data_IF_177744603908
#
_entry.id   IF_177744603908
#
_cell.length_a   1.000
_cell.length_b   1.000
_cell.length_c   1.000
_cell.angle_alpha   90.00
_cell.angle_beta   90.00
_cell.angle_gamma   90.00
#
_symmetry.space_group_name_H-M   'P 1'
#
loop_
_entity.id
_entity.type
_entity.pdbx_description
1 polymer ?
#
# COMPACT_ATOMS: atom_id res chain seq x y z
N UNK A 1 65.89 -23.00 -44.32
CA UNK A 1 65.01 -23.70 -44.43
C UNK A 1 64.35 -24.65 -42.89
N UNK A 2 63.39 -24.65 -42.05
CA UNK A 2 62.31 -24.66 -42.80
C UNK A 2 61.22 -23.47 -41.55
N UNK A 3 60.37 -22.82 -41.86
CA UNK A 3 59.42 -22.29 -40.71
C UNK A 3 58.44 -23.67 -40.73
N UNK A 4 57.63 -23.54 -39.47
CA UNK A 4 56.20 -23.84 -38.95
C UNK A 4 55.32 -23.78 -37.65
N UNK A 5 54.63 -22.67 -37.76
CA UNK A 5 54.16 -22.25 -36.71
C UNK A 5 53.18 -23.39 -36.61
N UNK A 6 52.81 -23.67 -35.73
CA UNK A 6 51.31 -24.28 -35.08
C UNK A 6 50.75 -23.47 -34.10
N UNK A 7 49.62 -22.44 -34.70
CA UNK A 7 48.73 -21.69 -34.21
C UNK A 7 47.61 -23.37 -33.10
N UNK A 8 47.24 -22.82 -31.65
CA UNK A 8 46.14 -23.61 -30.61
C UNK A 8 44.77 -22.99 -31.22
N UNK A 9 44.06 -24.00 -31.89
CA UNK A 9 42.65 -23.11 -32.48
C UNK A 9 42.12 -23.19 -31.09
N UNK A 10 41.36 -22.19 -31.08
CA UNK A 10 40.36 -21.69 -30.25
C UNK A 10 38.94 -22.42 -29.81
N UNK A 11 38.28 -23.01 -29.10
CA UNK A 11 36.86 -23.98 -29.82
C UNK A 11 35.79 -23.36 -30.06
N UNK A 12 35.01 -23.40 -31.11
CA UNK A 12 34.09 -22.79 -31.93
C UNK A 12 32.65 -21.98 -30.43
N UNK A 13 31.89 -20.61 -30.67
CA UNK A 13 31.27 -20.45 -29.70
C UNK A 13 30.17 -21.86 -30.31
N UNK A 14 29.15 -21.73 -29.10
CA UNK A 14 28.03 -22.81 -29.01
C UNK A 14 27.13 -22.13 -29.78
N UNK A 15 26.43 -22.78 -30.77
CA UNK A 15 25.36 -21.59 -31.01
C UNK A 15 23.87 -21.06 -29.86
N UNK A 16 24.12 -19.98 -30.62
CA UNK A 16 22.87 -18.73 -29.74
C UNK A 16 21.43 -19.87 -29.70
N UNK A 17 20.91 -19.78 -28.26
CA UNK A 17 19.68 -20.38 -28.11
C UNK A 17 19.04 -19.65 -29.02
N UNK A 18 17.75 -20.37 -29.34
CA UNK A 18 16.78 -19.44 -30.24
C UNK A 18 16.37 -18.75 -29.36
N UNK A 19 15.82 -17.36 -30.14
CA UNK A 19 15.27 -16.06 -29.65
C UNK A 19 13.86 -17.00 -29.20
N UNK A 20 13.58 -17.16 -28.23
CA UNK A 20 11.91 -17.09 -27.87
C UNK A 20 11.44 -15.82 -27.86
N UNK A 21 10.39 -15.98 -28.28
CA UNK A 21 9.42 -15.42 -28.77
C UNK A 21 9.23 -14.07 -27.46
N UNK A 22 9.51 -13.27 -26.76
CA UNK A 22 9.84 -12.62 -25.96
C UNK A 22 7.64 -12.38 -26.12
N UNK A 23 7.34 -12.74 -24.88
CA UNK A 23 5.99 -12.77 -24.20
C UNK A 23 5.78 -11.15 -24.50
N UNK A 24 4.58 -10.97 -24.84
CA UNK A 24 3.69 -9.58 -24.70
C UNK A 24 3.80 -9.17 -23.41
N UNK A 25 4.57 -7.81 -22.81
CA UNK A 25 3.72 -7.91 -21.31
C UNK A 25 2.49 -8.28 -20.97
N UNK A 26 1.40 -8.62 -20.18
CA UNK A 26 -0.04 -8.45 -19.71
C UNK A 26 -0.28 -7.18 -19.62
N UNK A 27 -1.43 -6.36 -20.14
CA UNK A 27 -1.69 -5.24 -19.75
C UNK A 27 -2.40 -5.76 -18.39
N UNK A 28 -2.03 -5.67 -17.53
CA UNK A 28 -3.00 -5.57 -16.42
C UNK A 28 -4.60 -5.38 -16.80
N UNK A 29 -5.03 -6.65 -16.92
CA UNK A 29 -6.57 -6.58 -17.23
C UNK A 29 -7.26 -5.99 -15.99
N UNK A 30 -8.02 -5.41 -15.55
CA UNK A 30 -8.73 -4.67 -14.43
C UNK A 30 -9.46 -5.51 -14.18
N UNK A 31 -9.65 -6.11 -12.67
CA UNK A 31 -10.55 -6.93 -12.29
C UNK A 31 -11.97 -6.90 -12.70
N UNK A 32 -12.54 -7.56 -12.43
CA UNK A 32 -14.13 -7.43 -12.75
C UNK A 32 -14.87 -6.35 -11.73
N UNK A 33 -14.80 -5.02 -12.30
CA UNK A 33 -15.24 -4.25 -11.01
C UNK A 33 -16.48 -4.66 -10.33
N UNK A 34 -16.49 -4.85 -9.44
CA UNK A 34 -17.79 -5.26 -8.33
C UNK A 34 -18.96 -4.26 -8.97
N UNK A 35 -20.49 -4.88 -9.20
CA UNK A 35 -21.15 -4.62 -10.04
C UNK A 35 -22.02 -4.07 -8.74
N UNK A 36 -23.42 -3.34 -9.67
CA UNK A 36 -24.77 -3.39 -8.88
C UNK A 36 -25.02 -4.42 -7.70
N UNK A 37 -25.41 -5.31 -8.11
CA UNK A 37 -25.41 -6.85 -7.39
C UNK A 37 -24.22 -6.88 -6.44
N UNK A 38 -23.36 -6.64 -6.26
CA UNK A 38 -22.34 -6.35 -4.65
C UNK A 38 -22.44 -5.29 -3.99
N UNK A 39 -23.21 -4.14 -4.58
CA UNK A 39 -23.12 -2.96 -3.80
C UNK A 39 -24.58 -2.91 -3.02
N UNK A 40 -24.08 -2.94 -1.52
CA UNK A 40 -25.09 -2.66 -0.18
C UNK A 40 -26.47 -2.57 -0.71
N UNK A 41 -27.68 -3.03 -0.10
CA UNK A 41 -28.65 -2.34 -0.33
C UNK A 41 -29.16 -1.17 1.11
N UNK A 42 -29.12 -0.45 1.01
CA UNK A 42 -29.48 0.44 2.20
C UNK A 42 -30.48 1.46 2.02
N UNK A 43 -31.65 1.33 3.04
CA UNK A 43 -32.56 1.85 3.00
C UNK A 43 -32.59 3.61 3.03
N UNK A 44 -33.25 4.02 2.00
CA UNK A 44 -33.20 5.23 1.48
C UNK A 44 -32.69 5.94 0.90
N UNK A 45 -31.27 5.09 0.06
CA UNK A 45 -30.18 5.17 -0.73
C UNK A 45 -30.86 4.64 -2.20
N UNK A 46 -30.05 4.97 -3.39
CA UNK A 46 -30.42 4.74 -4.44
C UNK A 46 -28.46 4.70 -5.07
N UNK A 47 -28.46 3.64 -5.43
CA UNK A 47 -26.95 3.04 -6.31
C UNK A 47 -26.98 4.15 -7.24
N UNK A 48 -25.48 4.87 -7.51
CA UNK A 48 -25.34 5.39 -8.78
C UNK A 48 -24.07 4.76 -9.66
N UNK A 49 -22.97 4.30 -8.94
CA UNK A 49 -22.34 3.70 -9.29
C UNK A 49 -20.95 3.17 -8.35
N UNK A 50 -20.15 2.55 -8.74
CA UNK A 50 -18.59 2.22 -8.38
C UNK A 50 -17.72 3.08 -8.84
N UNK A 51 -16.53 3.31 -7.97
CA UNK A 51 -15.41 3.89 -8.18
C UNK A 51 -14.70 2.59 -8.85
N UNK A 52 -14.07 2.98 -10.26
CA UNK A 52 -13.43 2.32 -10.83
C UNK A 52 -12.06 2.29 -10.24
N UNK A 53 -11.49 0.50 -9.94
CA UNK A 53 -10.07 0.48 -9.42
C UNK A 53 -9.26 -0.51 -10.43
N UNK A 54 -8.04 0.25 -10.64
CA UNK A 54 -7.49 -0.79 -12.14
C UNK A 54 -6.00 -1.53 -11.33
N UNK A 55 -5.53 -1.40 -10.17
CA UNK A 55 -4.90 -2.07 -9.33
C UNK A 55 -4.95 -2.63 -7.85
N UNK A 56 -5.83 -1.86 -7.32
CA UNK A 56 -6.46 -1.73 -6.02
C UNK A 56 -7.47 -2.78 -5.94
N UNK A 57 -7.12 -4.36 -4.95
CA UNK A 57 -7.85 -5.11 -4.33
C UNK A 57 -8.96 -5.17 -3.18
N UNK A 58 -8.34 -4.72 -2.61
CA UNK A 58 -8.64 -4.91 -1.02
C UNK A 58 -9.48 -3.74 -0.27
N UNK A 59 -10.35 -3.11 -0.92
CA UNK A 59 -11.32 -2.29 -1.41
C UNK A 59 -12.76 -2.30 -2.27
N UNK A 60 -13.47 -1.59 -2.14
CA UNK A 60 -14.60 -1.24 -2.88
C UNK A 60 -15.29 -0.04 -2.67
N UNK A 61 -15.78 0.81 -3.10
CA UNK A 61 -16.47 2.07 -2.98
C UNK A 61 -17.56 2.26 -3.86
N UNK A 62 -18.78 2.23 -3.37
CA UNK A 62 -20.00 2.46 -3.84
C UNK A 62 -20.52 3.47 -4.07
N UNK A 63 -20.86 4.53 -4.97
CA UNK A 63 -21.22 5.48 -4.81
C UNK A 63 -22.87 5.79 -5.03
N UNK A 64 -23.57 6.54 -4.19
CA UNK A 64 -25.02 6.83 -3.78
C UNK A 64 -25.56 8.05 -4.24
N UNK A 65 -26.69 8.09 -4.30
CA UNK A 65 -27.36 9.54 -4.57
C UNK A 65 -27.17 10.72 -3.41
N UNK A 66 -26.84 12.07 -3.56
CA UNK A 66 -27.18 12.59 -2.56
C UNK A 66 -25.35 12.86 -2.16
N UNK A 67 -24.63 12.20 -2.57
CA UNK A 67 -22.67 12.20 -2.28
C UNK A 67 -22.78 11.15 -1.14
N UNK A 68 -23.95 10.34 -1.07
CA UNK A 68 -23.14 9.30 0.15
C UNK A 68 -22.02 8.33 -0.73
N UNK A 69 -20.94 7.84 -0.04
CA UNK A 69 -20.28 6.78 -0.46
C UNK A 69 -19.86 5.37 0.44
N UNK A 70 -20.40 3.61 0.43
CA UNK A 70 -20.19 3.24 0.98
C UNK A 70 -18.83 2.16 0.94
N UNK A 71 -17.54 2.41 1.94
CA UNK A 71 -16.63 1.99 1.71
C UNK A 71 -16.62 0.42 2.15
N UNK A 72 -16.53 -0.98 0.97
CA UNK A 72 -16.23 -2.00 1.76
C UNK A 72 -14.66 -2.71 1.81
N UNK A 73 -14.10 -2.61 2.88
CA UNK A 73 -12.70 -2.82 2.98
C UNK A 73 -12.58 -4.67 3.03
N UNK A 74 -11.85 -4.99 2.39
CA UNK A 74 -11.87 -6.71 2.10
C UNK A 74 -11.80 -7.09 3.19
N UNK A 75 -12.46 -8.07 3.79
CA UNK A 75 -12.52 -8.96 5.00
C UNK A 75 -12.44 -7.99 6.34
N UNK A 76 -12.50 -6.94 6.26
CA UNK A 76 -12.60 -5.72 6.84
C UNK A 76 -13.78 -5.02 7.74
N UNK A 77 -13.39 -3.71 8.04
CA UNK A 77 -14.55 -2.82 8.63
C UNK A 77 -15.23 -2.22 7.05
N UNK A 78 -16.36 -2.23 7.21
CA UNK A 78 -17.74 -1.25 6.06
C UNK A 78 -18.32 0.00 6.67
N UNK A 79 -18.04 0.87 5.89
CA UNK A 79 -18.21 2.53 6.21
C UNK A 79 -19.30 2.86 5.36
N UNK A 80 -19.96 3.83 6.12
CA UNK A 80 -20.61 4.64 4.92
C UNK A 80 -20.36 6.11 5.42
N UNK A 81 -20.08 6.93 4.91
CA UNK A 81 -19.38 8.31 4.24
C UNK A 81 -21.49 8.87 4.22
N UNK A 82 -21.05 9.64 5.07
CA UNK A 82 -22.80 10.97 5.13
C UNK A 82 -21.87 12.20 4.33
N UNK A 83 -22.18 12.69 3.64
CA UNK A 83 -22.41 14.26 3.24
C UNK A 83 -22.76 15.33 4.38
N UNK A 84 -21.70 16.38 4.27
CA UNK A 84 -22.17 17.01 4.94
C UNK A 84 -23.55 17.90 5.50
N UNK A 85 -24.25 17.79 6.80
CA UNK A 85 -25.34 17.79 6.12
C UNK A 85 -27.01 16.99 5.86
N UNK A 86 -26.21 16.05 5.66
CA UNK A 86 -27.29 14.81 4.90
C UNK A 86 -27.54 13.68 6.35
N UNK A 87 -28.93 13.11 6.16
CA UNK A 87 -29.28 12.16 7.57
C UNK A 87 -28.59 11.16 7.56
N UNK A 88 -28.06 10.41 8.47
CA UNK A 88 -27.84 8.55 8.40
C UNK A 88 -29.16 8.15 8.05
N UNK A 89 -28.75 7.11 6.99
CA UNK A 89 -30.27 6.27 6.58
C UNK A 89 -30.29 5.25 7.77
N UNK A 90 -31.78 5.10 7.78
CA UNK A 90 -32.40 3.72 8.67
C UNK A 90 -31.43 2.54 8.34
N UNK A 91 -31.63 1.56 8.98
CA UNK A 91 -31.62 -0.15 8.66
C UNK A 91 -30.04 -0.28 8.19
N UNK A 92 -29.19 0.52 8.62
CA UNK A 92 -27.74 -0.01 8.61
C UNK A 92 -27.44 -1.03 9.64
N UNK A 93 -26.60 -2.16 8.60
CA UNK A 93 -25.87 -3.49 10.01
C UNK A 93 -25.23 -2.38 10.97
N UNK A 94 -25.48 -2.97 12.07
CA UNK A 94 -24.68 -2.57 13.38
C UNK A 94 -23.18 -2.52 13.21
N UNK A 95 -22.32 -2.81 12.26
CA UNK A 95 -21.03 -3.31 11.73
C UNK A 95 -20.86 -2.26 11.33
N UNK A 96 -21.30 -1.28 10.47
CA UNK A 96 -21.20 -0.40 9.29
C UNK A 96 -20.77 1.11 10.31
N UNK A 97 -19.36 1.17 10.23
CA UNK A 97 -18.92 2.29 10.64
C UNK A 97 -19.59 3.68 9.75
N UNK A 98 -20.09 4.54 10.39
CA UNK A 98 -21.07 5.98 9.88
C UNK A 98 -19.97 6.87 10.19
N UNK A 99 -19.12 7.43 9.15
CA UNK A 99 -18.88 8.82 9.05
C UNK A 99 -19.30 9.92 8.56
N UNK A 100 -19.12 11.19 9.31
CA UNK A 100 -20.25 12.34 8.99
C UNK A 100 -19.18 12.97 8.74
N UNK A 101 -19.31 13.76 7.32
CA UNK A 101 -18.24 14.69 6.81
C UNK A 101 -18.70 16.42 7.51
N UNK A 102 -17.74 17.67 7.18
CA UNK A 102 -16.23 16.55 6.95
C UNK A 102 -16.04 16.19 8.43
N UNK A 103 -14.79 15.60 8.11
CA UNK A 103 -13.58 14.13 8.98
C UNK A 103 -12.56 14.77 9.72
N UNK A 104 -12.58 15.76 10.48
CA UNK A 104 -11.10 16.10 11.22
C UNK A 104 -10.95 15.34 12.38
N UNK A 105 -10.37 15.85 13.11
CA UNK A 105 -9.15 15.45 14.08
C UNK A 105 -8.64 13.86 14.40
N UNK A 106 -8.12 13.63 13.30
CA UNK A 106 -8.09 12.27 12.99
C UNK A 106 -6.58 11.81 13.47
N UNK A 107 -6.33 10.99 14.09
CA UNK A 107 -5.26 9.78 14.39
C UNK A 107 -4.70 8.73 13.82
N UNK A 108 -3.24 9.44 13.03
CA UNK A 108 -2.95 8.32 11.60
C UNK A 108 -1.69 7.28 12.44
N UNK A 109 -1.89 6.52 13.14
CA UNK A 109 -0.78 5.74 13.65
C UNK A 109 -0.30 5.19 12.34
N UNK A 110 -1.01 5.27 11.22
CA UNK A 110 -0.72 4.37 9.86
C UNK A 110 -0.31 4.87 8.84
N UNK A 111 1.60 4.57 9.17
CA UNK A 111 2.45 5.76 8.41
C UNK A 111 2.03 5.79 6.96
N UNK A 112 1.78 4.48 6.16
CA UNK A 112 1.85 4.31 5.24
C UNK A 112 0.56 5.50 4.82
N UNK A 113 -0.35 5.80 5.39
CA UNK A 113 -1.10 6.69 4.94
C UNK A 113 -0.79 8.24 4.93
N UNK A 114 -0.14 8.71 5.60
CA UNK A 114 0.53 10.39 5.80
C UNK A 114 0.91 10.35 4.36
N UNK A 115 1.66 9.83 3.77
CA UNK A 115 1.88 10.24 2.13
C UNK A 115 0.87 10.79 0.88
N UNK A 116 0.12 9.89 1.32
CA UNK A 116 -1.46 10.07 0.71
C UNK A 116 -2.39 11.08 1.21
N UNK A 117 -2.52 11.20 2.54
CA UNK A 117 -2.80 12.45 3.17
C UNK A 117 -1.94 13.94 2.70
N UNK A 118 -0.82 13.53 2.66
CA UNK A 118 0.34 14.89 1.96
C UNK A 118 -0.10 14.88 0.68
N UNK A 119 -0.38 14.16 -0.36
CA UNK A 119 -0.44 14.22 -1.63
C UNK A 119 -1.82 14.52 -1.64
N UNK A 120 -2.84 14.71 -0.80
CA UNK A 120 -4.61 15.31 -1.35
C UNK A 120 -4.69 16.65 -0.33
N UNK A 121 -3.32 16.89 0.21
CA UNK A 121 -3.11 18.18 0.78
C UNK A 121 -4.39 18.77 2.07
N UNK A 122 -3.94 16.96 2.68
CA UNK A 122 -5.05 16.85 3.77
C UNK A 122 -4.41 16.76 5.34
N UNK A 123 -3.14 17.01 4.82
CA UNK A 123 -2.31 16.97 6.53
C UNK A 123 -2.82 18.07 7.83
N UNK A 124 -4.10 19.08 6.95
CA UNK A 124 -4.85 19.82 8.29
C UNK A 124 -5.99 19.00 8.96
N UNK A 125 -6.42 17.61 7.92
CA UNK A 125 -7.26 17.01 8.69
C UNK A 125 -6.89 16.05 10.05
N UNK A 126 -5.71 15.87 9.93
CA UNK A 126 -4.82 14.89 10.81
C UNK A 126 -4.48 15.83 12.10
N UNK A 127 -5.31 15.30 13.91
CA UNK A 127 -4.23 16.37 15.00
C UNK A 127 -3.76 15.04 15.28
N UNK A 128 -3.79 14.16 15.15
CA UNK A 128 -3.11 12.87 16.37
C UNK A 128 -2.34 12.08 15.39
N UNK A 129 -0.84 11.48 16.03
CA UNK A 129 -0.35 10.76 15.44
C UNK A 129 0.47 9.72 15.99
N UNK A 130 0.83 9.21 15.17
CA UNK A 130 1.28 7.13 15.92
C UNK A 130 2.56 7.25 15.65
N UNK A 131 3.66 8.43 15.08
CA UNK A 131 5.01 8.13 15.23
C UNK A 131 5.29 9.55 15.47
N UNK A 132 6.51 9.82 15.73
CA UNK A 132 7.33 11.09 16.14
C UNK A 132 8.57 11.15 14.99
N UNK A 133 8.37 10.26 14.23
CA UNK A 133 9.47 10.64 13.03
C UNK A 133 8.82 10.69 11.72
N UNK A 134 9.10 11.09 10.71
CA UNK A 134 8.31 11.28 9.54
C UNK A 134 9.55 11.49 8.44
N UNK A 135 9.18 10.85 7.41
CA UNK A 135 10.16 11.21 6.23
C UNK A 135 9.54 12.08 4.59
N UNK A 136 7.70 12.01 4.92
CA UNK A 136 7.36 13.12 4.35
C UNK A 136 7.73 14.60 4.95
N UNK A 137 8.09 15.61 4.20
CA UNK A 137 8.97 16.73 4.68
C UNK A 137 7.36 17.80 5.14
N UNK A 138 6.08 17.78 4.46
CA UNK A 138 5.09 18.32 4.82
C UNK A 138 4.98 18.25 6.42
N UNK A 139 4.55 16.57 6.50
CA UNK A 139 4.60 15.78 8.20
C UNK A 139 6.25 16.19 8.80
N UNK A 140 6.91 15.88 8.54
CA UNK A 140 7.89 16.84 9.75
C UNK A 140 7.82 17.89 9.93
N UNK A 141 7.24 19.35 9.20
CA UNK A 141 6.95 20.17 9.46
C UNK A 141 6.21 20.61 9.95
N UNK A 142 4.87 19.80 9.71
CA UNK A 142 3.02 20.02 10.76
C UNK A 142 4.01 18.97 12.57
N UNK A 143 4.69 18.42 12.75
CA UNK A 143 5.20 17.83 13.64
C UNK A 143 6.21 19.42 14.22
N UNK A 144 6.65 19.57 13.59
CA UNK A 144 7.90 20.50 14.31
C UNK A 144 7.22 21.93 14.70
N UNK A 145 6.11 22.40 13.50
CA UNK A 145 5.14 23.28 14.23
C UNK A 145 4.08 23.34 15.51
N UNK A 146 3.72 21.94 15.63
CA UNK A 146 3.12 21.46 16.73
C UNK A 146 1.39 21.34 16.44
N UNK A 147 1.38 21.13 15.05
CA UNK A 147 0.18 21.03 14.55
C UNK A 147 -0.26 19.45 14.64
N UNK A 148 0.62 18.23 14.74
CA UNK A 148 0.38 17.45 15.10
C UNK A 148 0.87 16.94 16.63
N UNK A 149 0.14 16.33 17.53
CA UNK A 149 -0.01 15.96 18.59
C UNK A 149 0.85 14.72 18.44
N UNK A 150 1.37 13.75 18.97
CA UNK A 150 1.83 12.34 18.87
C UNK A 150 1.03 11.94 20.84
N UNK A 151 0.24 10.73 20.06
CA UNK A 151 -1.10 10.34 21.30
C UNK A 151 -0.46 9.03 21.01
N UNK A 152 0.52 8.65 21.19
CA UNK A 152 1.10 7.00 21.57
C UNK A 152 1.19 6.23 20.10
N UNK A 153 1.55 4.91 20.36
CA UNK A 153 1.46 3.90 19.60
C UNK A 153 0.55 3.43 18.64
N UNK A 154 -0.03 2.53 17.53
CA UNK A 154 -0.83 2.02 17.15
C UNK A 154 -1.26 0.71 17.97
N UNK A 155 -0.43 -0.09 18.98
CA UNK A 155 -0.38 -0.76 20.13
C UNK A 155 -0.83 -0.26 21.40
N UNK A 156 -0.32 1.07 21.59
CA UNK A 156 -0.63 1.92 22.77
C UNK A 156 -0.74 3.54 22.70
N UNK A 157 -2.07 3.57 21.81
CA UNK A 157 -2.42 4.91 22.45
C UNK A 157 -2.89 5.61 23.56
N UNK A 158 -2.70 6.60 23.70
CA UNK A 158 -3.50 7.90 24.54
C UNK A 158 -4.67 8.03 24.60
N UNK A 159 -5.45 7.05 25.30
CA UNK A 159 -7.02 7.25 25.04
C UNK A 159 -7.16 8.39 25.70
N UNK A 160 -6.71 9.27 26.99
CA UNK A 160 -7.24 10.00 27.47
C UNK A 160 -7.10 11.16 26.33
N UNK A 161 -5.91 11.71 25.77
CA UNK A 161 -5.52 12.39 24.70
C UNK A 161 -6.12 12.56 23.42
N UNK A 162 -6.71 11.36 22.77
CA UNK A 162 -7.32 11.14 21.88
C UNK A 162 -8.58 11.75 22.19
N UNK A 163 -9.69 11.18 23.72
CA UNK A 163 -10.72 11.64 23.90
C UNK A 163 -10.99 13.39 23.92
N UNK A 164 -9.85 13.62 24.91
CA UNK A 164 -9.94 15.30 24.98
C UNK A 164 -9.40 16.09 24.01
N UNK A 165 -8.91 15.93 22.84
CA UNK A 165 -9.42 16.59 21.86
C UNK A 165 -10.15 16.13 20.28
N UNK A 166 -11.41 15.11 20.98
CA UNK A 166 -12.12 15.13 20.04
C UNK A 166 -12.15 13.94 18.95
N UNK A 167 -11.02 13.13 18.75
CA UNK A 167 -10.47 12.32 18.21
C UNK A 167 -11.54 11.40 16.95
N UNK A 168 -12.17 11.94 15.79
CA UNK A 168 -12.91 11.58 15.59
C UNK A 168 -12.86 10.12 14.36
N UNK A 169 -11.86 9.48 14.05
CA UNK A 169 -11.33 8.71 13.28
C UNK A 169 -10.17 8.39 13.70
N UNK A 170 -9.73 7.00 13.95
CA UNK A 170 -8.29 6.01 13.99
C UNK A 170 -8.19 5.96 12.69
N UNK A 171 -7.10 5.89 11.81
CA UNK A 171 -6.60 5.34 10.69
C UNK A 171 -5.81 4.32 11.06
N UNK A 172 -5.96 3.13 11.27
CA UNK A 172 -4.92 2.10 11.83
C UNK A 172 -4.55 1.23 10.56
N UNK A 173 -3.25 0.76 10.88
CA UNK A 173 -2.43 -0.39 9.87
C UNK A 173 -3.09 -1.43 10.18
N UNK A 174 -2.68 -2.53 9.61
CA UNK A 174 -3.09 -4.06 9.56
C UNK A 174 -2.02 -4.59 10.99
N UNK A 175 -1.20 -3.32 11.33
CA UNK A 175 -0.76 -3.78 12.78
C UNK A 175 -1.18 -4.32 13.71
N UNK A 176 -2.50 -2.95 13.65
CA UNK A 176 -3.19 -3.57 14.98
C UNK A 176 -3.80 -4.39 15.15
N UNK A 177 -4.25 -5.32 13.96
CA UNK A 177 -5.01 -6.94 14.26
C UNK A 177 -4.00 -7.57 15.24
N UNK A 178 -2.67 -7.06 15.49
CA UNK A 178 -2.38 -8.32 16.73
C UNK A 178 -2.30 -7.54 17.91
N UNK A 179 -3.05 -6.76 18.46
CA UNK A 179 -3.31 -6.40 19.55
C UNK A 179 -5.13 -5.50 19.26
N UNK A 180 -6.18 -6.61 18.74
CA UNK A 180 -7.39 -6.65 19.08
C UNK A 180 -8.26 -5.42 19.92
N UNK A 181 -7.53 -6.16 21.26
CA UNK A 181 -7.65 -5.30 22.16
C UNK A 181 -7.87 -3.68 22.17
N UNK A 182 -6.55 -3.15 21.47
CA UNK A 182 -6.60 -1.36 21.29
C UNK A 182 -7.57 -1.15 20.41
N UNK A 183 -8.01 -1.77 19.46
CA UNK A 183 -9.02 -1.44 18.46
C UNK A 183 -10.16 -1.74 18.87
N UNK A 184 -10.65 -2.67 19.71
CA UNK A 184 -11.99 -2.72 20.70
C UNK A 184 -12.02 -1.91 21.53
N UNK A 185 -11.05 -1.28 22.42
CA UNK A 185 -11.01 0.16 23.05
C UNK A 185 -11.12 1.30 22.10
N UNK A 186 -10.97 1.12 21.03
CA UNK A 186 -10.81 2.82 20.52
C UNK A 186 -12.48 2.65 20.13
N UNK A 187 -13.44 1.68 19.59
CA UNK A 187 -14.54 1.18 18.91
C UNK A 187 -15.61 1.67 20.24
N UNK A 188 -15.01 1.13 21.85
CA UNK A 188 -15.74 1.43 23.38
C UNK A 188 -15.47 2.80 23.12
N UNK A 189 -14.58 3.55 22.58
CA UNK A 189 -14.73 5.29 23.18
C UNK A 189 -15.31 5.91 22.80
N UNK A 190 -15.83 4.98 21.41
CA UNK A 190 -16.92 5.62 20.62
C UNK A 190 -15.86 6.55 19.39
N UNK A 191 -14.68 6.14 19.33
CA UNK A 191 -13.85 7.05 17.86
C UNK A 191 -13.96 6.10 16.67
N UNK A 192 -14.36 6.08 15.43
CA UNK A 192 -14.59 5.24 14.12
C UNK A 192 -12.97 5.05 14.47
N UNK A 193 -13.33 3.73 13.79
CA UNK A 193 -11.96 3.10 13.50
C UNK A 193 -11.51 2.53 12.09
N UNK A 194 -10.78 2.84 11.49
CA UNK A 194 -10.50 1.96 9.94
C UNK A 194 -9.49 0.84 9.19
N UNK A 195 -9.10 0.04 9.77
CA UNK A 195 -7.81 -0.37 9.33
C UNK A 195 -7.82 -0.45 7.60
N UNK A 196 -6.64 0.46 7.14
CA UNK A 196 -6.10 0.24 5.63
C UNK A 196 -5.12 -0.90 5.76
N UNK A 197 -5.24 -1.15 4.84
CA UNK A 197 -5.06 -2.95 4.19
C UNK A 197 -4.04 -2.48 2.84
N UNK A 198 -3.35 -0.90 2.38
CA UNK A 198 -2.30 -0.94 1.65
C UNK A 198 -1.27 -2.17 1.22
N UNK A 199 -0.98 -2.19 2.78
CA UNK A 199 0.16 -3.51 2.76
C UNK A 199 -0.28 -4.60 2.19
N UNK A 200 -1.60 -5.30 2.16
CA UNK A 200 -1.96 -6.38 1.39
C UNK A 200 -2.24 -6.40 -0.09
N UNK A 201 -1.48 -4.87 -0.53
CA UNK A 201 -1.80 -4.75 -2.51
C UNK A 201 -0.43 -5.23 -3.01
N UNK A 202 -0.21 -5.89 -3.73
CA UNK A 202 0.89 -6.31 -5.04
C UNK A 202 1.82 -5.84 -5.20
N UNK A 203 0.68 -4.97 -6.11
CA UNK A 203 1.10 -3.88 -6.93
C UNK A 203 1.38 -2.39 -6.35
N UNK A 204 2.39 -1.61 -6.82
CA UNK A 204 2.42 -0.44 -6.11
C UNK A 204 1.66 0.53 -6.01
N UNK A 205 1.04 0.40 -7.59
CA UNK A 205 0.18 1.27 -7.83
C UNK A 205 -1.73 1.24 -6.82
N UNK A 206 -1.56 -0.32 -6.77
CA UNK A 206 -2.46 -0.86 -5.81
C UNK A 206 -2.61 -0.07 -4.48
N UNK A 207 -1.47 -0.20 -3.86
CA UNK A 207 -0.63 0.72 -2.60
C UNK A 207 -1.53 2.30 -2.55
N UNK A 208 -1.01 2.99 -4.15
CA UNK A 208 -1.14 4.27 -4.18
C UNK A 208 -2.73 4.60 -4.10
N UNK A 209 -3.34 3.88 -4.71
CA UNK A 209 -4.98 3.83 -5.48
C UNK A 209 -5.69 3.95 -3.83
N UNK A 210 -5.24 3.65 -3.03
CA UNK A 210 -5.40 3.94 -1.43
C UNK A 210 -6.25 4.93 -1.21
N UNK A 211 -5.41 6.35 -1.98
CA UNK A 211 -5.62 7.16 -2.33
C UNK A 211 -7.46 7.69 -2.48
N UNK A 212 -7.82 6.68 -3.09
CA UNK A 212 -9.25 7.44 -3.29
C UNK A 212 -10.29 6.61 -1.68
N UNK A 213 -10.06 6.05 -1.10
CA UNK A 213 -10.48 5.60 0.14
C UNK A 213 -10.35 6.86 0.74
N UNK A 214 -8.85 7.52 1.01
CA UNK A 214 -9.42 8.82 1.39
C UNK A 214 -9.89 9.69 1.03
N UNK A 215 -9.63 9.73 -0.54
CA UNK A 215 -10.76 11.09 -1.13
C UNK A 215 -12.11 10.89 -0.95
N UNK A 216 -12.75 9.44 -0.76
CA UNK A 216 -13.86 8.94 -0.61
C UNK A 216 -14.22 9.71 0.84
N UNK A 217 -13.57 9.79 2.26
CA UNK A 217 -13.58 10.03 3.05
C UNK A 217 -13.46 11.65 3.09
N UNK A 218 -12.65 12.22 3.10
CA UNK A 218 -12.67 13.80 3.38
C UNK A 218 -13.49 14.51 2.26
N UNK A 219 -14.21 13.84 0.98
CA UNK A 219 -14.89 14.86 0.39
C UNK A 219 -14.28 15.22 -0.75
N UNK A 220 -12.67 14.92 -1.39
CA UNK A 220 -11.55 15.39 -1.79
C UNK A 220 -11.34 14.01 -3.28
N UNK A 221 -12.65 13.17 -3.38
CA UNK A 221 -12.10 12.45 -5.17
C UNK A 221 -12.44 12.82 -6.24
N UNK A 222 -12.21 14.13 -6.90
CA UNK A 222 -11.97 14.85 -7.42
C UNK A 222 -10.25 14.89 -7.39
N UNK A 223 -9.75 15.64 -6.54
CA UNK A 223 -8.17 15.70 -6.04
C UNK A 223 -7.58 13.74 -5.93
N UNK A 224 -8.38 12.71 -5.46
CA UNK A 224 -7.66 11.50 -5.25
C UNK A 224 -7.36 11.43 -6.94
N UNK A 225 -8.65 10.73 -7.65
CA UNK A 225 -8.28 10.71 -8.78
C UNK A 225 -7.23 11.54 -9.57
N UNK A 226 -7.18 12.66 -9.61
CA UNK A 226 -6.19 13.81 -10.36
C UNK A 226 -4.75 12.94 -10.25
N UNK A 227 -4.46 13.12 -8.97
CA UNK A 227 -3.40 12.22 -7.96
C UNK A 227 -3.21 11.07 -8.66
N UNK A 228 -4.17 9.97 -8.33
CA UNK A 228 -3.60 9.01 -8.41
C UNK A 228 -3.29 8.97 -10.12
N UNK A 229 -3.83 9.15 -11.27
CA UNK A 229 -3.90 9.25 -12.47
C UNK A 229 -2.33 10.25 -13.22
N UNK A 230 -2.12 11.27 -12.34
CA UNK A 230 -0.81 11.50 -12.71
C UNK A 230 0.35 10.62 -12.12
N UNK A 231 0.19 9.94 -11.34
CA UNK A 231 1.09 8.79 -10.56
C UNK A 231 1.08 7.47 -11.30
N UNK A 232 0.18 7.04 -11.93
CA UNK A 232 -0.28 6.04 -12.80
C UNK A 232 0.95 6.15 -14.13
N UNK A 233 0.33 7.52 -14.98
CA UNK A 233 1.41 8.20 -15.69
C UNK A 233 2.84 8.16 -15.43
N UNK A 234 3.38 8.05 -14.61
CA UNK A 234 4.64 8.45 -14.27
C UNK A 234 5.02 7.02 -14.64
N UNK A 235 4.40 6.00 -13.72
CA UNK A 235 4.67 4.80 -13.41
C UNK A 235 4.70 3.90 -14.87
N UNK A 236 3.94 4.01 -15.91
CA UNK A 236 3.38 3.64 -17.27
C UNK A 236 4.79 4.14 -18.21
N UNK A 237 4.73 5.46 -18.03
CA UNK A 237 6.39 6.36 -18.22
C UNK A 237 7.46 4.99 -18.45
N UNK A 238 7.60 4.78 -16.89
CA UNK A 238 8.78 3.32 -16.44
C UNK A 238 8.39 1.74 -17.34
N UNK A 239 7.04 1.40 -17.41
CA UNK A 239 6.76 0.44 -18.07
C UNK A 239 7.16 -0.20 -19.37
N UNK A 240 7.73 1.51 -19.75
CA UNK A 240 8.22 1.47 -21.66
C UNK A 240 9.52 0.92 -21.74
N UNK A 241 10.31 0.99 -20.72
CA UNK A 241 11.74 0.71 -20.45
C UNK A 241 12.40 -0.74 -20.57
N UNK A 242 12.96 -0.93 -21.58
CA UNK A 242 13.45 -2.31 -21.70
C UNK A 242 14.26 -2.83 -20.47
N UNK A 243 13.91 -4.30 -20.22
CA UNK A 243 14.76 -4.24 -19.28
C UNK A 243 16.27 -4.37 -19.26
N UNK A 244 17.14 -3.66 -18.38
CA UNK A 244 18.23 -3.91 -17.93
C UNK A 244 18.96 -5.11 -18.00
N UNK A 245 18.36 -6.44 -17.88
CA UNK A 245 19.13 -7.33 -17.14
C UNK A 245 19.96 -7.62 -16.04
N UNK A 246 19.81 -6.41 -15.43
CA UNK A 246 20.54 -6.13 -14.13
C UNK A 246 20.02 -7.18 -13.05
N UNK A 247 20.30 -7.64 -12.10
CA UNK A 247 19.90 -8.19 -11.12
C UNK A 247 20.13 -7.22 -9.79
N UNK A 248 18.86 -7.42 -8.68
CA UNK A 248 18.99 -6.39 -7.49
C UNK A 248 18.51 -7.13 -6.55
N UNK A 249 19.34 -7.38 -5.34
CA UNK A 249 19.34 -7.81 -4.12
C UNK A 249 18.78 -6.91 -3.75
N UNK A 250 17.40 -6.81 -2.82
CA UNK A 250 17.27 -6.28 -1.54
C UNK A 250 17.00 -5.74 -0.01
N UNK A 251 17.11 -5.61 0.76
CA UNK A 251 17.56 -6.50 2.21
C UNK A 251 17.80 -5.20 3.41
N UNK A 252 17.22 -5.78 4.50
CA UNK A 252 18.06 -4.79 5.81
C UNK A 252 18.30 -6.06 6.42
N UNK A 253 18.59 -5.27 7.89
CA UNK A 253 18.88 -6.27 9.17
C UNK A 253 18.59 -5.92 9.98
N UNK A 254 17.61 -6.96 10.35
CA UNK A 254 16.56 -7.07 11.98
C UNK A 254 17.84 -6.74 13.29
N UNK A 255 17.32 -6.54 14.16
CA UNK A 255 17.89 -6.29 15.31
C UNK A 255 18.64 -7.67 16.31
N UNK A 256 18.31 -8.61 15.92
CA UNK A 256 18.61 -9.94 16.31
C UNK A 256 20.05 -10.39 14.79
N UNK A 257 20.10 -9.61 13.96
CA UNK A 257 21.01 -9.70 13.25
C UNK A 257 21.11 -10.67 12.38
N UNK A 258 19.86 -10.56 11.88
CA UNK A 258 19.32 -11.84 10.72
C UNK A 258 18.63 -11.07 9.46
N UNK A 259 19.17 -11.46 8.03
CA UNK A 259 19.06 -10.81 7.06
C UNK A 259 16.98 -11.07 6.57
N UNK A 260 16.98 -9.89 6.58
CA UNK A 260 15.11 -9.63 6.22
C UNK A 260 15.40 -9.57 4.73
N UNK A 261 14.58 -10.15 4.00
CA UNK A 261 14.63 -9.59 2.10
C UNK A 261 12.82 -9.74 2.21
N UNK A 262 12.71 -9.76 0.95
CA UNK A 262 11.36 -9.58 0.59
C UNK A 262 10.77 -11.09 -0.19
N UNK A 263 9.69 -11.59 -0.26
CA UNK A 263 9.17 -12.94 -1.09
C UNK A 263 9.43 -12.28 -2.90
N UNK A 264 9.19 -13.74 -3.19
CA UNK A 264 9.83 -13.10 -5.08
C UNK A 264 9.00 -12.72 -5.81
N UNK A 265 7.01 -12.49 -5.05
CA UNK A 265 5.88 -12.03 -5.46
C UNK A 265 5.99 -10.70 -4.32
N UNK A 266 5.01 -9.96 -5.19
CA UNK A 266 4.49 -8.29 -4.24
C UNK A 266 5.15 -7.17 -4.44
N UNK A 267 5.08 -6.20 -3.72
CA UNK A 267 5.29 -4.92 -4.64
C UNK A 267 6.70 -4.16 -4.65
N UNK A 268 7.46 -4.84 -3.97
CA UNK A 268 9.04 -4.61 -3.97
C UNK A 268 9.61 -5.42 -5.19
N UNK A 269 9.74 -6.56 -5.64
CA UNK A 269 10.21 -7.25 -7.06
C UNK A 269 9.06 -6.39 -7.97
N UNK A 270 7.73 -6.29 -7.79
CA UNK A 270 7.22 -5.56 -9.03
C UNK A 270 7.92 -3.78 -9.06
N UNK A 271 7.99 -3.14 -8.15
CA UNK A 271 9.19 -2.00 -8.39
C UNK A 271 10.29 -1.78 -9.06
N UNK A 272 11.19 -3.35 -8.58
CA UNK A 272 12.36 -3.32 -9.03
C UNK A 272 12.05 -3.99 -11.05
N UNK A 273 10.92 -4.69 -10.80
CA UNK A 273 10.56 -5.00 -12.74
C UNK A 273 10.45 -3.52 -13.56
N UNK A 274 9.60 -2.99 -12.88
CA UNK A 274 8.97 -1.66 -13.37
C UNK A 274 10.04 -0.57 -13.26
N UNK A 275 11.43 -0.52 -12.38
CA UNK A 275 12.73 0.17 -12.87
C UNK A 275 13.73 -0.65 -14.11
N UNK A 276 13.01 -1.38 -14.41
CA UNK A 276 13.63 -2.79 -15.62
C UNK A 276 14.68 -3.50 -15.04
N UNK A 277 15.06 -3.78 -13.58
CA UNK A 277 15.30 -4.97 -13.27
C UNK A 277 15.04 -5.91 -12.98
N UNK A 278 15.58 -7.16 -12.72
CA UNK A 278 15.50 -8.56 -12.14
C UNK A 278 15.48 -8.70 -10.62
N UNK A 279 14.39 -9.04 -9.58
CA UNK A 279 14.82 -9.16 -8.19
C UNK A 279 15.46 -10.78 -8.26
N UNK A 280 16.73 -11.16 -7.70
CA UNK A 280 17.80 -11.93 -7.92
C UNK A 280 16.83 -13.43 -6.61
N UNK A 281 16.35 -13.13 -6.21
CA UNK A 281 15.38 -14.05 -4.70
C UNK A 281 13.98 -14.33 -6.12
N UNK A 282 14.23 -15.13 -6.53
CA UNK A 282 13.05 -15.42 -7.28
C UNK A 282 12.09 -16.53 -6.94
N UNK A 283 12.69 -17.73 -5.91
CA UNK A 283 11.99 -18.61 -5.28
C UNK A 283 11.80 -18.43 -3.88
N UNK A 284 12.06 -17.45 -3.35
CA UNK A 284 11.68 -16.92 -1.77
C UNK A 284 9.92 -16.76 -1.78
N UNK A 285 9.37 -17.52 -0.53
CA UNK A 285 7.90 -17.76 -0.15
C UNK A 285 7.13 -17.98 -0.77
N UNK A 286 7.38 -18.81 -1.73
CA UNK A 286 6.07 -19.71 -2.79
C UNK A 286 5.52 -20.89 -2.70
N UNK A 287 6.53 -21.42 -1.26
CA UNK A 287 5.71 -22.78 -0.53
C UNK A 287 4.95 -22.18 0.96
N UNK A 288 4.51 -21.14 1.17
CA UNK A 288 4.62 -20.13 2.09
C UNK A 288 3.10 -19.46 1.70
N UNK A 289 2.21 -19.85 0.59
CA UNK A 289 1.09 -19.04 0.68
C UNK A 289 0.23 -18.73 1.69
N UNK A 290 0.20 -18.75 3.05
CA UNK A 290 -0.47 -18.80 3.87
C UNK A 290 -0.10 -17.57 4.60
N UNK A 291 1.15 -17.09 4.73
CA UNK A 291 1.61 -15.78 4.90
C UNK A 291 1.49 -14.72 4.29
N UNK A 292 0.70 -13.48 4.97
CA UNK A 292 0.33 -12.28 4.55
C UNK A 292 1.46 -11.16 4.43
N UNK A 293 2.53 -12.06 5.08
CA UNK A 293 3.72 -10.93 5.29
C UNK A 293 4.45 -11.29 4.03
N UNK A 294 5.21 -9.47 3.66
CA UNK A 294 5.59 -9.70 2.49
C UNK A 294 7.32 -9.61 2.46
N UNK A 295 7.57 -10.43 3.02
CA UNK A 295 9.19 -10.47 3.66
C UNK A 295 9.28 -11.97 4.32
N UNK A 296 10.91 -12.10 4.49
CA UNK A 296 11.12 -13.33 4.70
C UNK A 296 12.86 -13.22 5.80
N UNK A 297 12.61 -13.83 6.54
CA UNK A 297 14.08 -13.85 7.62
C UNK A 297 14.93 -15.18 6.88
N UNK A 298 16.33 -14.51 6.71
CA UNK A 298 17.64 -16.05 6.44
C UNK A 298 18.43 -15.70 6.79
N UNK A 299 19.27 -16.65 7.44
CA UNK A 299 20.71 -16.29 7.45
C UNK A 299 21.93 -15.33 6.36
N UNK A 300 22.52 -14.83 7.51
CA UNK A 300 23.57 -14.60 6.32
C UNK A 300 23.97 -14.86 5.62
N UNK A 301 24.32 -16.57 5.75
CA UNK A 301 25.01 -17.26 4.77
C UNK A 301 24.02 -17.52 3.55
N UNK A 302 22.61 -17.76 3.54
CA UNK A 302 21.76 -18.39 2.37
C UNK A 302 21.82 -16.88 1.83
N UNK A 303 21.48 -15.57 2.58
CA UNK A 303 21.42 -14.35 1.67
C UNK A 303 22.72 -14.43 0.59
N UNK A 304 23.89 -14.64 1.59
CA UNK A 304 25.04 -14.42 0.34
C UNK A 304 25.19 -15.64 -0.77
N UNK A 305 24.82 -16.75 -0.31
CA UNK A 305 25.02 -17.25 -1.57
C UNK A 305 24.27 -17.29 -2.93
N UNK A 306 22.98 -16.46 -3.03
CA UNK A 306 21.93 -15.74 -3.52
C UNK A 306 22.80 -14.72 -4.28
N UNK A 307 23.00 -13.52 -3.27
CA UNK A 307 23.34 -12.05 -3.39
C UNK A 307 24.67 -11.56 -3.79
N UNK A 308 25.51 -12.27 -3.81
CA UNK A 308 26.89 -12.32 -3.84
C UNK A 308 26.78 -12.21 -6.20
N UNK A 309 25.79 -13.10 -6.47
CA UNK A 309 25.21 -12.54 -7.90
C UNK A 309 24.56 -11.48 -8.66
N UNK A 310 24.35 -11.06 -7.40
CA UNK A 310 23.79 -9.61 -7.81
C UNK A 310 24.29 -8.53 -8.59
N UNK A 311 24.15 -7.80 -9.85
CA UNK A 311 24.76 -6.49 -10.22
C UNK A 311 24.65 -5.58 -9.62
N UNK A 312 23.33 -5.34 -8.50
CA UNK A 312 22.92 -4.28 -7.30
C UNK A 312 22.87 -5.28 -6.09
N UNK A 313 23.35 -4.27 -5.22
CA UNK A 313 22.60 -4.85 -3.87
C UNK A 313 22.33 -3.19 -3.33
N UNK A 314 21.02 -3.36 -2.50
CA UNK A 314 20.22 -1.83 -2.13
C UNK A 314 19.74 -2.51 -0.70
N UNK A 315 20.97 -2.34 0.29
CA UNK A 315 20.47 -2.16 2.16
C UNK A 315 19.54 -0.92 2.31
N UNK A 316 18.69 -1.28 2.76
CA UNK A 316 17.28 -0.59 3.80
C UNK A 316 17.85 0.04 5.07
N UNK A 317 18.62 1.07 5.06
CA UNK A 317 18.91 1.38 6.68
C UNK A 317 17.65 2.23 7.27
N UNK A 318 16.71 2.15 7.30
CA UNK A 318 15.61 2.75 7.67
C UNK A 318 14.59 1.85 8.37
N UNK A 319 14.93 0.13 8.58
CA UNK A 319 14.37 -0.63 9.31
C UNK A 319 15.28 -0.94 10.20
#
# INVERSE_FOLDING_TARGET
MASLAACGERPAPSPAPAATAAAQPAQAEAAPLPGEEDAPKIEGLTYERTVPLVYADQFAIYCYEGGYRYIDMANSDKMLVVPEGKPVPGGLDKDVVVLQQPVDHIYLPATSAMALFDALDALGRISFVGSRTWYTENAVRAMENGDFVYAGKYNAPDYEMLLAGACELAVESTMILHNPEVKEKLVELGIKTVVERSSYEDHPLGRTEWIKVYGAILGLEEQADAVFTGQTEKVKALESLASTGKTVAFFYVNTSGNVVTYKSEGYLPSMIKLAGGEYIFTDLGKEDDTGKLSTVNMSMEEFYNTAVNADIIIYNCSI
#
